data_IF_177297315093
#
_entry.id   IF_177297315093
#
_cell.length_a   1.000
_cell.length_b   1.000
_cell.length_c   1.000
_cell.angle_alpha   90.00
_cell.angle_beta   90.00
_cell.angle_gamma   90.00
#
_symmetry.space_group_name_H-M   'P 1'
#
loop_
_entity.id
_entity.type
_entity.pdbx_description
1 polymer ?
#
# COMPACT_ATOMS: atom_id res chain seq x y z
N UNK A 1 42.57 -19.88 -7.95
CA UNK A 1 43.40 -21.39 -8.68
C UNK A 1 43.10 -20.95 -10.26
N UNK A 2 43.69 -21.63 -11.30
CA UNK A 2 43.75 -21.75 -12.72
C UNK A 2 43.07 -23.52 -12.88
N UNK A 3 42.39 -23.51 -14.06
CA UNK A 3 41.87 -24.71 -14.39
C UNK A 3 42.84 -24.86 -15.92
N UNK A 4 43.65 -26.38 -16.08
CA UNK A 4 44.23 -26.57 -16.68
C UNK A 4 43.65 -27.44 -17.49
N UNK A 5 43.68 -27.94 -18.54
CA UNK A 5 43.37 -28.95 -19.75
C UNK A 5 44.31 -29.89 -19.49
N UNK A 6 43.79 -31.25 -19.36
CA UNK A 6 44.44 -32.20 -19.35
C UNK A 6 44.75 -33.23 -20.65
N UNK A 7 45.92 -32.96 -21.43
CA UNK A 7 46.37 -33.34 -22.24
C UNK A 7 45.91 -34.72 -23.15
N UNK A 8 45.49 -35.75 -22.08
CA UNK A 8 45.32 -37.26 -21.95
C UNK A 8 43.50 -37.28 -22.02
N UNK A 9 43.12 -36.50 -21.02
CA UNK A 9 41.67 -36.74 -20.50
C UNK A 9 40.99 -35.58 -20.57
N UNK A 10 41.05 -34.96 -21.04
CA UNK A 10 40.62 -33.14 -21.28
C UNK A 10 39.56 -32.88 -20.00
N UNK A 11 40.12 -33.76 -19.32
CA UNK A 11 39.51 -32.95 -17.53
C UNK A 11 40.48 -31.94 -17.21
N UNK A 12 39.50 -31.29 -16.00
CA UNK A 12 39.80 -29.67 -15.69
C UNK A 12 40.82 -30.09 -14.52
N UNK A 13 41.88 -29.43 -14.79
CA UNK A 13 42.72 -29.82 -13.23
C UNK A 13 43.43 -28.55 -12.74
N UNK A 14 42.55 -28.63 -11.33
CA UNK A 14 42.95 -27.13 -10.56
C UNK A 14 44.32 -26.76 -10.09
N UNK A 15 45.24 -26.26 -10.51
CA UNK A 15 46.43 -26.20 -10.32
C UNK A 15 46.20 -24.75 -9.66
N UNK A 16 47.26 -24.67 -8.52
CA UNK A 16 47.65 -23.06 -8.00
C UNK A 16 48.60 -22.53 -8.73
N UNK A 17 49.43 -21.25 -8.29
CA UNK A 17 50.21 -20.62 -8.93
C UNK A 17 51.47 -21.30 -8.62
N UNK A 18 51.78 -21.67 -7.31
CA UNK A 18 52.84 -21.95 -6.72
C UNK A 18 53.13 -23.58 -7.09
N UNK A 19 52.69 -24.15 -8.25
CA UNK A 19 52.95 -25.15 -8.66
C UNK A 19 53.60 -25.28 -10.64
N UNK A 20 53.21 -23.93 -10.39
CA UNK A 20 53.68 -23.07 -11.76
C UNK A 20 54.90 -23.44 -12.57
N UNK A 21 55.45 -24.58 -13.70
CA UNK A 21 56.72 -25.09 -13.50
C UNK A 21 56.91 -26.40 -13.35
N UNK A 22 56.14 -27.15 -12.63
CA UNK A 22 56.18 -28.23 -11.60
C UNK A 22 55.75 -29.26 -12.46
N UNK A 23 55.48 -30.86 -11.97
CA UNK A 23 54.22 -31.39 -12.60
C UNK A 23 53.45 -31.92 -11.67
N UNK A 24 52.18 -32.42 -12.08
CA UNK A 24 51.10 -32.31 -11.10
C UNK A 24 50.25 -33.49 -11.80
N UNK A 25 50.23 -34.76 -11.51
CA UNK A 25 49.14 -35.84 -11.64
C UNK A 25 47.64 -35.40 -12.06
N UNK A 26 47.36 -35.84 -13.21
CA UNK A 26 45.34 -35.74 -13.23
C UNK A 26 44.94 -36.66 -12.64
N UNK A 27 44.12 -35.48 -12.00
CA UNK A 27 42.66 -37.06 -10.86
C UNK A 27 41.83 -37.88 -11.54
N UNK A 28 41.77 -37.45 -13.06
CA UNK A 28 41.23 -38.39 -13.48
C UNK A 28 41.59 -39.76 -14.39
N UNK A 29 43.14 -39.45 -14.58
CA UNK A 29 43.68 -40.13 -15.40
C UNK A 29 44.79 -41.03 -15.19
N UNK A 30 45.23 -40.03 -13.85
CA UNK A 30 46.25 -40.06 -13.16
C UNK A 30 47.77 -40.29 -14.06
N UNK A 31 47.80 -39.62 -15.16
CA UNK A 31 48.90 -39.03 -16.20
C UNK A 31 49.76 -38.05 -15.09
N UNK A 32 50.60 -38.04 -15.63
CA UNK A 32 51.63 -36.75 -15.14
C UNK A 32 51.71 -35.88 -15.98
N UNK A 33 51.27 -34.32 -15.46
CA UNK A 33 50.81 -33.49 -16.72
C UNK A 33 51.67 -32.45 -16.41
N UNK A 34 52.85 -32.20 -17.26
CA UNK A 34 53.86 -30.68 -16.82
C UNK A 34 52.85 -29.24 -16.86
N UNK A 35 53.02 -28.30 -15.79
CA UNK A 35 52.50 -27.64 -15.74
C UNK A 35 53.13 -26.12 -16.34
N UNK A 36 52.66 -25.21 -17.40
CA UNK A 36 53.04 -24.06 -17.76
C UNK A 36 53.64 -23.38 -16.77
N UNK A 37 55.15 -22.60 -17.62
CA UNK A 37 55.34 -21.52 -16.64
C UNK A 37 54.42 -20.15 -16.50
N UNK A 38 54.55 -19.65 -15.12
CA UNK A 38 53.60 -18.72 -14.88
C UNK A 38 53.28 -17.58 -15.74
N UNK A 39 54.10 -17.23 -17.01
CA UNK A 39 53.81 -16.33 -18.10
C UNK A 39 52.52 -16.72 -18.89
N UNK A 40 52.27 -18.28 -19.04
CA UNK A 40 51.43 -18.29 -19.84
C UNK A 40 50.09 -19.01 -18.85
N UNK A 41 50.18 -19.03 -17.79
CA UNK A 41 48.67 -19.02 -16.78
C UNK A 41 47.82 -18.12 -16.38
N UNK A 42 48.48 -17.16 -16.85
CA UNK A 42 47.49 -15.67 -17.00
C UNK A 42 46.64 -15.75 -18.13
N UNK A 43 46.88 -16.25 -19.02
CA UNK A 43 46.02 -16.12 -20.59
C UNK A 43 44.67 -17.51 -19.74
N UNK A 44 44.89 -18.26 -18.69
CA UNK A 44 43.62 -19.20 -18.90
C UNK A 44 42.84 -18.93 -18.00
N UNK A 45 41.56 -19.08 -18.80
CA UNK A 45 40.16 -18.22 -17.78
C UNK A 45 40.15 -18.64 -16.64
N UNK A 46 39.48 -17.23 -15.67
CA UNK A 46 39.84 -17.60 -13.89
C UNK A 46 38.18 -18.58 -14.33
N UNK A 47 38.65 -19.54 -12.74
CA UNK A 47 36.84 -20.54 -12.55
C UNK A 47 36.35 -19.14 -12.06
N UNK A 48 36.34 -17.93 -11.70
CA UNK A 48 34.89 -16.90 -11.59
C UNK A 48 34.40 -16.49 -13.11
N UNK A 49 34.90 -17.04 -13.99
CA UNK A 49 34.18 -16.61 -15.41
C UNK A 49 33.48 -17.67 -15.87
N UNK A 50 33.21 -19.08 -15.06
CA UNK A 50 31.88 -19.87 -14.94
C UNK A 50 31.02 -18.93 -13.68
N UNK A 51 30.79 -17.74 -14.43
CA UNK A 51 29.54 -17.48 -13.85
C UNK A 51 27.98 -18.47 -14.11
N UNK A 52 27.35 -18.19 -13.04
CA UNK A 52 26.71 -19.51 -12.94
C UNK A 52 25.46 -18.89 -14.36
N UNK A 53 25.68 -20.15 -15.31
CA UNK A 53 24.46 -20.94 -15.70
C UNK A 53 23.28 -20.96 -14.99
N UNK A 54 22.32 -19.84 -14.47
CA UNK A 54 21.51 -19.67 -13.77
C UNK A 54 21.06 -17.84 -13.55
N UNK A 55 20.60 -17.49 -14.47
CA UNK A 55 19.47 -16.15 -13.98
C UNK A 55 18.22 -17.07 -13.05
N UNK A 56 18.61 -16.56 -11.79
CA UNK A 56 17.96 -16.87 -10.68
C UNK A 56 16.36 -16.51 -11.04
N UNK A 57 15.71 -16.85 -10.94
CA UNK A 57 14.31 -16.27 -11.74
C UNK A 57 14.15 -15.29 -10.24
N UNK A 58 14.19 -14.38 -10.47
CA UNK A 58 14.00 -13.25 -9.97
C UNK A 58 12.42 -12.79 -9.38
N UNK A 59 11.95 -13.18 -8.12
CA UNK A 59 10.73 -13.73 -7.20
C UNK A 59 9.30 -12.97 -7.91
N UNK A 60 9.18 -12.82 -9.45
CA UNK A 60 8.17 -11.88 -9.96
C UNK A 60 6.96 -12.00 -9.51
N UNK A 61 6.46 -13.20 -8.75
CA UNK A 61 5.56 -13.96 -7.67
C UNK A 61 4.97 -13.15 -6.87
N UNK A 62 6.00 -12.59 -6.08
CA UNK A 62 6.13 -12.20 -4.46
C UNK A 62 6.05 -10.39 -5.01
N UNK A 63 6.81 -9.56 -5.84
CA UNK A 63 6.56 -7.62 -6.32
C UNK A 63 5.36 -7.56 -6.44
N UNK A 64 4.60 -8.48 -7.16
CA UNK A 64 3.23 -7.73 -7.65
C UNK A 64 2.19 -7.55 -6.21
N UNK A 65 2.46 -8.84 -5.27
CA UNK A 65 1.65 -8.97 -4.01
C UNK A 65 2.31 -7.62 -3.15
N UNK A 66 3.57 -7.68 -2.96
CA UNK A 66 4.04 -6.71 -2.26
C UNK A 66 3.82 -5.27 -2.82
N UNK A 67 3.47 -4.37 -4.09
CA UNK A 67 2.99 -3.75 -4.70
C UNK A 67 2.01 -3.19 -4.50
N UNK A 68 0.70 -4.13 -4.84
CA UNK A 68 -0.54 -4.51 -4.20
C UNK A 68 -0.73 -4.16 -2.50
N UNK A 69 -0.75 -5.00 -1.83
CA UNK A 69 -0.10 -4.41 -0.60
C UNK A 69 -0.27 -2.96 0.27
N UNK A 70 1.05 -2.29 -0.62
CA UNK A 70 1.97 -1.37 -0.56
C UNK A 70 0.84 -0.25 -0.89
N UNK A 71 0.13 -0.27 -1.80
CA UNK A 71 -0.98 0.71 -2.80
C UNK A 71 -2.06 0.88 -2.11
N UNK A 72 -2.71 -0.25 -1.58
CA UNK A 72 -3.69 -1.10 -1.07
C UNK A 72 -3.87 -0.24 0.80
N UNK A 73 -2.63 -0.99 0.79
CA UNK A 73 -2.42 0.02 2.33
C UNK A 73 -2.23 1.37 2.80
N UNK A 74 -1.66 2.26 1.75
CA UNK A 74 -1.30 3.46 1.54
C UNK A 74 -2.92 4.22 1.41
N UNK A 75 -3.91 3.46 0.30
CA UNK A 75 -4.89 4.02 -0.26
C UNK A 75 -5.68 4.14 1.13
N UNK A 76 -5.83 2.75 1.86
CA UNK A 76 -6.68 2.62 2.80
C UNK A 76 -6.24 3.33 4.57
N UNK A 77 -5.24 3.33 4.63
CA UNK A 77 -4.96 4.75 5.31
C UNK A 77 -5.31 6.17 5.08
N UNK A 78 -5.38 6.90 4.14
CA UNK A 78 -6.03 7.94 3.34
C UNK A 78 -7.16 7.82 4.22
N UNK A 79 -8.10 6.92 3.25
CA UNK A 79 -9.28 6.80 3.88
C UNK A 79 -9.70 6.90 5.62
N UNK A 80 -8.78 5.89 6.02
CA UNK A 80 -9.03 5.88 7.44
C UNK A 80 -8.51 7.47 8.38
N UNK A 81 -7.96 8.51 7.48
CA UNK A 81 -7.56 9.79 8.17
C UNK A 81 -9.10 10.54 7.91
N UNK A 82 -9.42 10.85 6.42
CA UNK A 82 -10.21 11.01 6.21
C UNK A 82 -11.51 11.19 6.83
N UNK A 83 -11.60 10.02 7.51
CA UNK A 83 -12.78 9.19 8.14
C UNK A 83 -12.90 9.17 9.28
N UNK A 84 -11.36 9.74 10.10
CA UNK A 84 -11.46 9.95 11.41
C UNK A 84 -11.64 11.03 10.98
N UNK A 85 -10.70 11.83 10.37
CA UNK A 85 -11.10 13.63 10.39
C UNK A 85 -13.01 13.88 10.45
N UNK A 86 -13.47 13.20 9.21
CA UNK A 86 -14.81 13.62 9.55
C UNK A 86 -15.81 13.30 10.55
N UNK A 87 -15.36 12.00 10.93
CA UNK A 87 -16.29 11.46 12.23
C UNK A 87 -16.00 12.47 13.71
N UNK A 88 -14.60 13.11 13.54
CA UNK A 88 -14.34 13.63 14.68
C UNK A 88 -14.73 15.15 14.95
N UNK A 89 -14.87 15.74 13.16
CA UNK A 89 -15.62 16.71 13.33
C UNK A 89 -17.51 16.54 13.16
N UNK A 90 -17.84 15.61 13.12
CA UNK A 90 -19.30 15.23 13.32
C UNK A 90 -19.42 15.17 14.73
N UNK A 91 -18.34 14.14 15.45
CA UNK A 91 -19.02 14.40 16.97
C UNK A 91 -18.76 15.82 17.12
N UNK A 92 -18.22 16.59 17.50
CA UNK A 92 -18.25 18.11 17.48
C UNK A 92 -19.09 19.26 17.18
N UNK A 93 -19.44 18.74 16.13
CA UNK A 93 -20.91 19.50 15.77
C UNK A 93 -21.71 19.37 16.94
N UNK A 94 -22.10 20.25 17.18
CA UNK A 94 -23.36 20.98 18.07
C UNK A 94 -24.66 20.66 17.43
N UNK A 95 -25.81 20.52 17.87
CA UNK A 95 -27.09 20.37 17.41
C UNK A 95 -28.15 20.87 18.11
N UNK A 96 -28.22 22.24 18.61
CA UNK A 96 -28.74 22.45 20.03
C UNK A 96 -30.23 22.33 20.04
N UNK A 97 -30.77 22.65 18.56
CA UNK A 97 -32.22 22.89 19.06
C UNK A 97 -32.62 21.64 17.61
N UNK A 98 -33.78 21.06 17.89
CA UNK A 98 -34.81 20.20 17.09
C UNK A 98 -35.60 21.31 16.60
N UNK A 99 -36.00 20.93 15.38
CA UNK A 99 -37.06 21.38 14.48
C UNK A 99 -38.75 21.53 15.15
N UNK A 100 -38.70 20.76 16.62
CA UNK A 100 -40.11 21.10 17.03
C UNK A 100 -39.92 22.02 17.99
N UNK A 101 -38.77 21.96 19.10
CA UNK A 101 -38.05 23.11 19.96
C UNK A 101 -38.33 23.97 19.00
N UNK A 102 -37.73 24.59 17.73
CA UNK A 102 -37.78 25.64 16.71
C UNK A 102 -39.60 26.24 16.59
N UNK A 103 -40.21 25.28 16.17
CA UNK A 103 -41.51 25.57 16.00
C UNK A 103 -42.22 25.84 17.51
N UNK A 104 -42.00 25.38 18.55
CA UNK A 104 -42.37 25.74 19.86
C UNK A 104 -42.14 27.16 20.52
N UNK A 105 -40.56 27.46 20.16
CA UNK A 105 -40.43 28.89 20.38
C UNK A 105 -41.21 29.82 19.31
N UNK A 106 -41.07 29.68 17.97
CA UNK A 106 -41.95 30.56 16.91
C UNK A 106 -43.05 30.65 17.48
N UNK A 107 -43.71 29.46 17.98
CA UNK A 107 -45.57 29.46 18.56
C UNK A 107 -45.39 30.55 19.68
N UNK A 108 -44.58 30.41 20.69
CA UNK A 108 -44.56 31.16 21.77
C UNK A 108 -44.00 32.96 21.49
N UNK A 109 -43.83 32.72 20.38
CA UNK A 109 -43.07 34.32 20.29
C UNK A 109 -44.40 34.56 19.62
N UNK A 110 -45.09 33.74 18.48
CA UNK A 110 -46.06 34.69 17.95
C UNK A 110 -47.57 34.75 19.04
N UNK A 111 -47.50 33.83 20.05
CA UNK A 111 -48.78 34.40 21.16
C UNK A 111 -47.75 35.76 22.00
N UNK A 112 -47.08 36.56 21.83
CA UNK A 112 -46.86 37.52 22.47
C UNK A 112 -46.76 39.02 21.26
N UNK A 113 -47.50 38.43 20.20
CA UNK A 113 -47.44 39.56 18.98
C UNK A 113 -48.62 40.29 19.05
N UNK A 114 -48.73 41.61 18.73
CA UNK A 114 -50.14 42.33 18.53
C UNK A 114 -50.68 41.89 17.87
N UNK A 115 -52.00 41.97 17.40
CA UNK A 115 -52.63 41.31 16.08
C UNK A 115 -52.09 42.19 14.82
N UNK A 116 -52.25 43.98 14.96
CA UNK A 116 -51.11 44.63 13.42
C UNK A 116 -49.59 43.69 13.66
N UNK A 117 -48.93 43.32 14.32
CA UNK A 117 -47.54 42.86 13.88
C UNK A 117 -47.16 41.32 12.99
N UNK A 118 -49.03 40.67 13.39
CA UNK A 118 -48.91 39.43 13.21
C UNK A 118 -49.28 39.73 11.62
N UNK A 119 -50.26 40.66 10.98
CA UNK A 119 -50.51 41.27 9.88
C UNK A 119 -49.35 41.45 9.00
N UNK A 120 -48.26 41.88 9.54
CA UNK A 120 -47.19 42.52 8.76
C UNK A 120 -46.17 41.28 8.68
N UNK A 121 -46.34 40.03 9.83
CA UNK A 121 -45.48 38.63 9.48
C UNK A 121 -46.38 38.05 8.28
N UNK A 122 -47.66 38.41 8.00
CA UNK A 122 -48.18 37.34 6.94
C UNK A 122 -48.09 38.19 5.61
N UNK A 123 -48.35 39.55 5.07
CA UNK A 123 -47.84 40.56 4.25
C UNK A 123 -46.03 39.94 4.13
N UNK A 124 -45.60 39.92 4.98
CA UNK A 124 -43.69 39.76 4.53
C UNK A 124 -44.25 38.24 3.68
N UNK A 125 -44.70 37.14 4.18
CA UNK A 125 -44.83 35.55 3.98
C UNK A 125 -45.14 35.85 2.72
N UNK A 126 -46.36 37.12 2.49
CA UNK A 126 -47.50 36.58 1.07
C UNK A 126 -45.79 37.10 -0.19
N UNK A 127 -45.70 38.34 0.17
CA UNK A 127 -44.54 39.21 -0.35
C UNK A 127 -43.27 38.35 -0.73
N UNK A 128 -42.75 37.52 0.21
CA UNK A 128 -41.48 37.27 0.38
C UNK A 128 -41.64 35.76 -0.31
N UNK A 129 -42.52 34.97 0.09
CA UNK A 129 -42.37 33.41 0.06
C UNK A 129 -41.85 32.79 1.59
N UNK A 130 -42.88 31.76 2.20
CA UNK A 130 -41.59 30.96 2.96
C UNK A 130 -40.47 30.80 2.79
N UNK A 131 -40.21 30.47 0.79
CA UNK A 131 -38.56 29.84 0.66
C UNK A 131 -38.00 31.02 0.24
N UNK A 132 -37.91 32.09 0.72
CA UNK A 132 -37.00 33.28 0.59
C UNK A 132 -36.55 33.54 1.80
N UNK A 133 -37.11 32.81 3.16
CA UNK A 133 -36.32 33.13 4.22
C UNK A 133 -34.70 31.92 4.22
N UNK A 134 -33.67 32.56 4.70
CA UNK A 134 -32.58 31.63 4.47
C UNK A 134 -32.71 30.42 5.54
N UNK A 135 -31.77 29.22 5.15
CA UNK A 135 -32.35 28.28 6.79
C UNK A 135 -32.02 28.29 7.23
N UNK A 136 -32.57 28.45 8.66
CA UNK A 136 -32.00 28.49 10.28
C UNK A 136 -30.41 27.95 10.41
N UNK A 137 -29.93 28.60 11.28
CA UNK A 137 -28.58 28.32 11.65
C UNK A 137 -28.60 26.81 12.34
N UNK A 138 -29.23 26.38 13.10
CA UNK A 138 -30.14 25.12 13.80
C UNK A 138 -29.79 23.77 12.10
N UNK A 139 -30.74 24.27 11.30
CA UNK A 139 -31.02 23.75 9.71
C UNK A 139 -29.46 23.45 9.11
N UNK A 140 -28.88 24.38 9.06
CA UNK A 140 -27.30 24.54 8.39
C UNK A 140 -26.40 23.25 9.25
N UNK A 141 -26.71 23.83 10.50
CA UNK A 141 -25.62 22.82 11.58
C UNK A 141 -25.89 21.36 11.79
N UNK A 142 -27.19 20.84 10.94
CA UNK A 142 -28.22 20.10 11.19
C UNK A 142 -27.80 18.96 9.72
N UNK A 143 -28.06 19.66 8.78
CA UNK A 143 -27.27 19.24 7.38
C UNK A 143 -25.68 19.30 7.27
N UNK A 144 -24.35 20.04 7.64
CA UNK A 144 -23.26 20.17 8.31
C UNK A 144 -22.72 18.50 8.89
N UNK A 145 -23.77 18.50 9.82
CA UNK A 145 -23.45 17.06 10.72
C UNK A 145 -24.01 15.77 9.88
N UNK A 146 -24.79 15.59 9.19
CA UNK A 146 -25.69 14.60 8.60
C UNK A 146 -24.69 14.47 7.26
N UNK A 147 -24.08 15.27 6.56
CA UNK A 147 -22.71 14.94 5.29
C UNK A 147 -22.01 14.54 5.78
N UNK A 148 -21.30 15.27 7.47
CA UNK A 148 -20.36 14.51 7.33
C UNK A 148 -20.61 13.10 8.30
N UNK A 149 -21.33 12.99 8.75
CA UNK A 149 -21.41 11.41 9.26
C UNK A 149 -21.37 10.50 7.90
N UNK A 150 -22.23 10.87 6.78
CA UNK A 150 -22.56 10.13 5.30
C UNK A 150 -20.79 9.76 5.01
N UNK A 151 -20.15 10.84 4.71
CA UNK A 151 -18.37 11.32 4.64
C UNK A 151 -17.45 10.18 5.46
N UNK A 152 -17.76 10.12 6.48
CA UNK A 152 -17.47 9.26 7.98
C UNK A 152 -18.10 7.86 7.53
N UNK A 153 -18.35 7.23 7.09
CA UNK A 153 -19.42 5.94 6.94
C UNK A 153 -18.94 5.89 5.51
N UNK A 154 -18.83 6.38 4.41
CA UNK A 154 -18.21 6.00 3.24
C UNK A 154 -17.06 6.01 3.05
N UNK A 155 -15.81 6.66 3.83
CA UNK A 155 -14.73 7.00 3.74
C UNK A 155 -13.95 5.78 4.64
N UNK A 156 -14.91 5.39 5.30
CA UNK A 156 -14.39 4.38 6.56
C UNK A 156 -14.67 3.06 6.22
N UNK A 157 -15.82 2.99 5.52
CA UNK A 157 -16.32 1.39 4.41
C UNK A 157 -15.66 1.83 3.38
N UNK A 158 -15.04 2.31 3.00
CA UNK A 158 -13.14 2.38 1.33
C UNK A 158 -12.42 1.66 2.43
N UNK A 159 -12.12 2.35 3.57
CA UNK A 159 -10.98 1.92 4.32
C UNK A 159 -10.54 0.32 4.74
N UNK A 160 -11.80 0.24 4.98
CA UNK A 160 -12.09 -0.88 5.89
C UNK A 160 -11.82 -2.34 4.57
N UNK A 161 -12.23 -1.83 3.28
CA UNK A 161 -12.20 -3.07 2.03
C UNK A 161 -10.71 -2.67 1.47
N UNK A 162 -10.33 -1.42 1.80
CA UNK A 162 -8.51 -1.80 0.90
C UNK A 162 -7.48 -2.60 1.62
N UNK A 163 -8.00 -2.23 2.99
CA UNK A 163 -6.73 -2.96 4.68
C UNK A 163 -7.42 -4.40 4.48
N UNK A 164 -8.59 -4.72 4.10
CA UNK A 164 -9.05 -6.75 3.99
C UNK A 164 -8.44 -6.89 2.75
N UNK A 165 -8.40 -5.95 1.54
CA UNK A 165 -7.95 -6.15 0.32
C UNK A 165 -5.88 -6.14 0.37
N UNK A 166 -5.35 -5.39 1.00
CA UNK A 166 -3.96 -5.53 1.32
C UNK A 166 -4.09 -7.29 2.41
N UNK A 167 -4.61 -7.01 3.14
CA UNK A 167 -4.25 -8.64 4.08
C UNK A 167 -4.74 -9.91 3.26
N UNK A 168 -4.99 -9.84 1.90
CA UNK A 168 -5.79 -10.58 1.60
C UNK A 168 -4.20 -11.38 0.23
N UNK A 169 -3.87 -9.84 0.08
CA UNK A 169 -2.64 -9.88 -1.19
C UNK A 169 -1.58 -10.54 -0.33
N UNK A 170 -1.30 -10.02 0.86
CA UNK A 170 -0.44 -10.96 2.24
C UNK A 170 -0.56 -12.50 2.09
N UNK A 171 -1.38 -12.77 2.65
CA UNK A 171 -2.09 -14.17 2.50
C UNK A 171 -2.20 -15.41 1.25
N UNK A 172 -2.27 -14.58 0.49
CA UNK A 172 -2.10 -15.24 -0.87
C UNK A 172 -0.63 -15.55 -1.62
N UNK A 173 0.53 -14.23 -1.33
CA UNK A 173 1.72 -14.64 -1.67
C UNK A 173 2.62 -15.67 -0.76
N UNK A 174 1.85 -16.25 0.36
CA UNK A 174 2.84 -16.70 1.11
C UNK A 174 2.30 -18.45 1.51
N UNK A 175 1.35 -18.63 -0.14
CA UNK A 175 1.38 -20.26 0.14
C UNK A 175 2.09 -21.05 -0.94
N UNK A 176 3.14 -20.44 -1.35
CA UNK A 176 3.86 -20.95 -2.59
C UNK A 176 5.43 -21.74 -1.72
N UNK A 177 5.37 -21.95 -0.29
CA UNK A 177 6.92 -22.61 -0.16
C UNK A 177 6.96 -24.12 -0.60
N UNK A 178 6.83 -24.95 -1.80
CA UNK A 178 7.18 -26.27 -1.38
C UNK A 178 8.06 -26.45 -0.28
N UNK A 179 7.77 -27.65 0.73
CA UNK A 179 8.97 -28.28 1.60
C UNK A 179 9.77 -28.48 0.56
N UNK A 180 10.76 -28.30 1.30
CA UNK A 180 12.07 -29.23 0.46
C UNK A 180 12.11 -30.38 1.44
N UNK A 181 11.95 -31.71 0.59
CA UNK A 181 11.91 -32.67 0.72
C UNK A 181 13.53 -33.20 1.25
N UNK A 182 14.26 -33.82 1.96
CA UNK A 182 15.26 -33.80 2.39
C UNK A 182 15.13 -35.25 3.35
#
# INVERSE_FOLDING_TARGET
MHLLTCPHCEAAIEVSPAQAGGTTPCPSCNAVVDVPKLGQLRQLPRVDDAGPLGDAPKSEVNAVGRGLFVVLGLVGLVFLLVAGFCGLRWAVIDVPMTTEMHAQQLRDEFKKLSPAELIRVWEDIEEFGIAATAPTDYRVAEMKKQSMGTYALASGGVAAACLLGAFLSLSLGRSKTPAASG
#
